data_IF_541914403593
#
_entry.id   IF_541914403593
#
_cell.length_a   1.000
_cell.length_b   1.000
_cell.length_c   1.000
_cell.angle_alpha   90.00
_cell.angle_beta   90.00
_cell.angle_gamma   90.00
#
_symmetry.space_group_name_H-M   'P 1'
#
loop_
_entity.id
_entity.type
_entity.pdbx_description
1 polymer ?
#
# COMPACT_ATOMS: atom_id res chain seq x y z
N UNK A 1 26.91 3.67 -7.31
CA UNK A 1 27.01 2.86 -5.98
C UNK A 1 25.47 3.77 -5.47
N UNK A 2 24.60 3.24 -5.00
CA UNK A 2 23.50 3.84 -4.77
C UNK A 2 23.62 4.02 -2.72
N UNK A 3 23.17 5.46 -2.27
CA UNK A 3 23.48 6.17 -1.02
C UNK A 3 22.92 5.60 0.50
N UNK A 4 22.38 3.91 -0.06
CA UNK A 4 22.36 3.19 1.40
C UNK A 4 22.92 3.72 2.59
N UNK A 5 22.35 3.44 3.89
CA UNK A 5 22.61 3.74 4.77
C UNK A 5 23.02 2.20 5.23
N UNK A 6 24.15 1.91 6.22
CA UNK A 6 24.86 0.68 6.49
C UNK A 6 23.55 -0.43 7.24
N UNK A 7 22.81 0.90 7.96
CA UNK A 7 21.70 -0.11 8.90
C UNK A 7 20.37 -0.54 7.44
N UNK A 8 20.15 -0.01 6.33
CA UNK A 8 19.35 -0.68 5.02
C UNK A 8 20.50 -1.42 4.30
N UNK A 9 21.54 -1.12 3.89
CA UNK A 9 22.11 -2.47 3.42
C UNK A 9 21.99 -3.62 4.41
N UNK A 10 22.66 -3.75 5.47
CA UNK A 10 22.51 -5.33 6.26
C UNK A 10 21.17 -5.66 6.69
N UNK A 11 19.95 -4.30 6.50
CA UNK A 11 18.50 -5.30 6.44
C UNK A 11 18.26 -5.78 5.12
N UNK A 12 18.67 -5.02 4.04
CA UNK A 12 18.30 -5.68 2.59
C UNK A 12 19.23 -6.86 2.57
N UNK A 13 20.39 -7.24 2.77
CA UNK A 13 20.95 -8.80 2.81
C UNK A 13 20.18 -9.30 4.07
N UNK A 14 19.56 -9.17 5.26
CA UNK A 14 19.44 -10.06 5.81
C UNK A 14 17.94 -10.43 5.18
N UNK A 15 17.32 -9.52 4.45
CA UNK A 15 16.03 -10.22 4.35
C UNK A 15 16.20 -11.09 2.88
N UNK A 16 17.58 -11.06 2.39
CA UNK A 16 17.92 -12.03 0.88
C UNK A 16 17.36 -11.26 -0.29
N UNK A 17 17.67 -9.59 -0.37
CA UNK A 17 18.00 -8.21 -1.30
C UNK A 17 19.04 -7.88 -1.44
N UNK A 18 19.31 -8.00 -2.77
CA UNK A 18 20.62 -7.27 -3.25
C UNK A 18 20.46 -5.34 -2.95
N UNK A 19 21.96 -4.53 -2.03
CA UNK A 19 21.82 -3.00 -2.75
C UNK A 19 22.07 -2.87 -3.90
N UNK A 20 22.03 -3.31 -4.94
CA UNK A 20 22.33 -3.32 -6.24
C UNK A 20 21.47 -3.11 -6.98
N UNK A 21 20.37 -3.36 -7.05
CA UNK A 21 18.57 -3.17 -7.29
C UNK A 21 17.86 -3.30 -6.17
N UNK A 22 17.18 -1.90 -6.31
CA UNK A 22 16.02 -1.66 -5.36
C UNK A 22 14.58 -2.22 -5.74
N UNK A 23 14.97 -2.86 -7.32
CA UNK A 23 13.30 -3.47 -7.97
C UNK A 23 13.27 -4.68 -7.96
N UNK A 24 14.52 -5.42 -7.42
CA UNK A 24 14.85 -6.89 -7.26
C UNK A 24 13.00 -7.61 -6.49
N UNK A 25 12.71 -8.75 -7.27
CA UNK A 25 11.70 -9.01 -6.67
C UNK A 25 12.20 -10.49 -6.32
N UNK A 26 11.70 -10.47 -4.53
CA UNK A 26 12.14 -11.80 -4.33
C UNK A 26 11.50 -12.70 -3.72
N UNK A 27 10.73 -13.68 -2.70
CA UNK A 27 10.11 -14.72 -2.50
C UNK A 27 8.42 -13.85 -2.85
N UNK A 28 7.68 -14.56 -3.67
CA UNK A 28 6.03 -14.31 -3.51
C UNK A 28 6.14 -12.81 -4.69
N UNK A 29 7.40 -12.28 -5.40
CA UNK A 29 7.55 -11.75 -6.06
C UNK A 29 7.77 -10.25 -5.50
N UNK A 30 7.78 -10.14 -3.72
CA UNK A 30 7.38 -8.87 -3.19
C UNK A 30 9.03 -8.43 -3.19
N UNK A 31 9.28 -6.73 -3.54
CA UNK A 31 10.19 -6.04 -3.78
C UNK A 31 10.71 -5.42 -2.05
N UNK A 32 11.45 -5.02 -1.65
CA UNK A 32 12.45 -4.69 -0.89
C UNK A 32 11.64 -3.81 -0.01
N UNK A 33 10.58 -2.65 -1.07
CA UNK A 33 9.78 -1.70 -0.43
C UNK A 33 8.69 -2.19 0.07
N UNK A 34 8.29 -3.31 0.04
CA UNK A 34 6.68 -4.20 0.56
C UNK A 34 7.10 -4.66 1.24
N UNK A 35 8.44 -5.47 1.64
CA UNK A 35 8.47 -6.41 2.23
C UNK A 35 8.62 -5.07 3.56
N UNK A 36 9.61 -4.56 3.94
CA UNK A 36 10.38 -3.23 4.82
C UNK A 36 8.94 -3.02 5.35
N UNK A 37 7.64 -2.34 4.22
CA UNK A 37 6.53 -1.72 4.47
C UNK A 37 5.32 -2.61 5.35
N UNK A 38 5.67 -4.55 5.03
CA UNK A 38 4.74 -4.88 5.64
C UNK A 38 5.40 -5.05 7.16
N UNK A 39 6.65 -5.54 7.13
CA UNK A 39 7.48 -5.19 8.48
C UNK A 39 7.74 -3.76 9.59
N UNK A 40 6.73 -3.07 9.18
CA UNK A 40 6.68 -1.58 9.61
C UNK A 40 8.17 -1.14 9.52
N UNK A 41 9.58 -1.16 9.25
CA UNK A 41 10.69 -0.30 8.84
C UNK A 41 10.64 0.99 8.21
N UNK A 42 10.56 1.61 9.24
CA UNK A 42 9.87 3.39 8.53
C UNK A 42 11.08 3.77 8.07
N UNK A 43 12.40 3.56 8.20
CA UNK A 43 13.90 4.07 8.04
C UNK A 43 13.90 3.50 6.42
N UNK A 44 14.02 2.09 6.59
CA UNK A 44 14.26 1.82 5.09
C UNK A 44 13.09 2.02 3.65
N UNK A 45 12.04 1.83 4.58
CA UNK A 45 10.97 2.28 3.11
C UNK A 45 11.41 3.48 2.98
N UNK A 46 11.48 4.75 4.11
CA UNK A 46 11.47 6.11 3.98
C UNK A 46 12.74 6.44 2.34
N UNK A 47 13.87 5.49 3.11
CA UNK A 47 15.06 5.80 2.00
C UNK A 47 14.71 4.72 1.39
N UNK A 48 14.12 3.57 1.10
CA UNK A 48 14.21 3.09 -0.51
C UNK A 48 13.29 3.89 -1.29
N UNK A 49 12.51 4.48 -0.67
CA UNK A 49 11.72 6.24 -1.82
C UNK A 49 12.50 6.38 -2.41
N UNK A 50 13.48 7.35 -1.46
CA UNK A 50 14.10 9.14 -1.82
C UNK A 50 15.25 8.53 -2.62
N UNK A 51 15.82 7.10 -3.10
CA UNK A 51 16.11 6.75 -3.94
C UNK A 51 16.14 6.47 -5.15
N UNK A 52 14.67 6.50 -4.97
CA UNK A 52 13.59 5.86 -6.47
C UNK A 52 13.85 4.69 -6.77
N UNK A 53 13.62 3.20 -5.40
CA UNK A 53 12.61 2.69 -5.42
C UNK A 53 11.00 2.74 -6.21
N UNK A 54 10.71 1.53 -7.43
CA UNK A 54 9.27 1.58 -7.96
C UNK A 54 8.54 1.18 -7.13
N UNK A 55 7.91 2.52 -6.79
CA UNK A 55 6.85 2.69 -5.69
C UNK A 55 5.58 1.78 -5.75
N UNK A 56 5.81 1.79 -7.20
CA UNK A 56 4.48 1.10 -7.70
C UNK A 56 4.81 -0.28 -8.72
N UNK A 57 5.70 -0.83 -7.85
CA UNK A 57 5.61 -2.30 -8.34
C UNK A 57 4.53 -3.49 -7.54
N UNK A 58 4.38 -4.44 -8.39
CA UNK A 58 3.35 -5.57 -7.74
C UNK A 58 3.97 -6.79 -7.10
N UNK A 59 3.66 -7.19 -6.29
CA UNK A 59 4.06 -8.53 -5.68
C UNK A 59 3.34 -9.59 -7.00
N UNK A 60 3.35 -11.12 -6.60
CA UNK A 60 2.46 -12.28 -7.29
C UNK A 60 1.24 -12.27 -7.45
N UNK A 61 0.38 -11.50 -6.17
CA UNK A 61 -0.72 -11.50 -5.77
C UNK A 61 -1.28 -10.07 -6.91
N UNK A 62 -0.51 -9.19 -7.11
CA UNK A 62 -1.14 -7.96 -7.26
C UNK A 62 -0.77 -6.57 -6.58
N UNK A 63 -0.69 -7.11 -5.16
CA UNK A 63 -0.45 -6.42 -4.12
C UNK A 63 0.71 -5.32 -4.21
N UNK A 64 0.39 -3.73 -3.64
CA UNK A 64 1.59 -2.87 -4.12
C UNK A 64 1.90 -2.81 -2.31
N UNK A 65 3.04 -1.52 -2.63
CA UNK A 65 3.69 -1.34 -0.82
C UNK A 65 2.24 -0.72 -0.11
N UNK A 66 1.51 0.16 -0.56
CA UNK A 66 0.23 0.81 0.13
C UNK A 66 -0.66 -0.29 0.61
N UNK A 67 -1.24 -1.62 -0.02
CA UNK A 67 -1.71 -2.60 0.83
C UNK A 67 -1.42 -3.22 1.96
N UNK A 68 0.17 -3.50 1.97
CA UNK A 68 0.94 -3.97 3.07
C UNK A 68 0.88 -2.99 4.39
N UNK A 69 1.13 -1.64 4.16
CA UNK A 69 0.63 -0.65 5.01
C UNK A 69 -0.91 -0.84 5.98
N UNK A 70 -1.90 -0.98 4.73
CA UNK A 70 -3.23 -0.62 5.35
C UNK A 70 -3.70 -1.91 5.99
N UNK A 71 -2.95 -3.15 5.54
CA UNK A 71 -3.09 -4.55 6.30
C UNK A 71 -2.84 -4.51 7.65
N UNK A 72 -1.51 -3.60 7.64
CA UNK A 72 -0.69 -3.52 8.93
C UNK A 72 -1.34 -2.25 9.88
N UNK A 73 -2.20 -1.27 9.05
CA UNK A 73 -2.49 -0.03 9.75
C UNK A 73 -1.84 0.43 10.54
N UNK A 74 -0.44 0.78 9.63
CA UNK A 74 0.87 1.22 9.74
C UNK A 74 0.38 2.80 9.19
N UNK A 75 -0.62 3.61 10.45
CA UNK A 75 -0.50 4.75 9.62
C UNK A 75 0.49 5.95 9.05
N UNK A 76 1.37 6.25 9.65
CA UNK A 76 2.54 6.60 9.32
C UNK A 76 3.39 6.45 7.71
N UNK A 77 3.44 5.03 7.61
CA UNK A 77 3.77 4.18 6.22
C UNK A 77 2.33 4.58 5.24
N UNK A 78 0.89 4.42 5.00
CA UNK A 78 0.32 4.72 4.49
C UNK A 78 0.08 6.43 4.45
N UNK A 79 0.87 7.55 5.56
CA UNK A 79 0.60 8.53 4.95
C UNK A 79 2.07 8.83 4.16
N UNK A 80 3.41 8.21 4.28
CA UNK A 80 4.58 8.70 3.71
C UNK A 80 4.28 7.99 2.02
N UNK A 81 3.52 6.31 1.97
CA UNK A 81 3.37 6.29 0.69
C UNK A 81 2.46 6.93 -0.44
N UNK A 82 1.48 7.24 0.20
CA UNK A 82 0.64 8.04 -0.61
C UNK A 82 1.32 10.08 -0.69
N UNK A 83 2.21 10.13 0.09
CA UNK A 83 2.75 11.17 -0.49
C UNK A 83 3.67 11.62 -1.42
N UNK A 84 4.47 10.09 -1.34
CA UNK A 84 5.18 9.80 -2.56
C UNK A 84 4.75 9.20 -3.84
N UNK A 85 3.42 9.38 -3.73
CA UNK A 85 2.15 9.36 -4.92
C UNK A 85 2.33 7.91 -5.86
N UNK A 86 1.94 7.13 -4.47
CA UNK A 86 2.20 5.61 -4.98
C UNK A 86 0.69 5.62 -5.55
N UNK A 87 0.32 4.38 -6.07
CA UNK A 87 -1.17 4.42 -7.15
C UNK A 87 -2.06 3.92 -5.96
N UNK A 88 -2.11 4.52 -5.42
CA UNK A 88 -3.49 4.60 -4.42
C UNK A 88 -4.60 3.33 -5.20
N UNK A 89 -4.91 3.35 -6.61
CA UNK A 89 -6.05 2.66 -7.20
C UNK A 89 -5.67 1.43 -7.63
N UNK A 90 -4.08 1.11 -7.18
CA UNK A 90 -4.03 0.10 -7.99
C UNK A 90 -5.44 -1.36 -7.16
N UNK A 91 -5.37 -2.19 -8.57
CA UNK A 91 -6.39 -3.40 -7.92
C UNK A 91 -5.38 -4.53 -8.29
N UNK A 92 -5.25 -5.22 -7.11
CA UNK A 92 -4.50 -6.83 -7.28
C UNK A 92 -5.14 -7.71 -7.59
N UNK A 93 -4.94 -8.78 -8.16
CA UNK A 93 -5.24 -9.84 -8.92
C UNK A 93 -6.74 -10.83 -9.14
N UNK A 94 -7.54 -10.25 -7.50
CA UNK A 94 -8.61 -10.24 -7.74
C UNK A 94 -9.44 -8.98 -7.67
N UNK A 95 -8.75 -8.08 -8.79
CA UNK A 95 -9.77 -6.55 -8.66
C UNK A 95 -9.71 -5.83 -7.53
N UNK A 96 -9.54 -6.14 -6.43
CA UNK A 96 -9.48 -5.51 -5.17
C UNK A 96 -8.61 -4.53 -5.01
N UNK A 97 -9.33 -3.44 -4.69
CA UNK A 97 -8.46 -1.77 -4.13
C UNK A 97 -8.01 -1.65 -2.82
N UNK A 98 -6.98 -0.93 -2.08
CA UNK A 98 -6.50 -1.04 -0.93
C UNK A 98 -7.98 -0.56 -0.10
N UNK A 99 -8.79 0.69 -0.35
CA UNK A 99 -10.09 0.73 -0.60
C UNK A 99 -11.51 0.20 -0.28
N UNK A 100 -11.50 -0.85 -0.87
CA UNK A 100 -12.24 -2.09 -0.81
C UNK A 100 -12.00 -3.09 0.69
N UNK A 101 -10.72 -3.35 0.69
CA UNK A 101 -10.09 -3.94 1.96
C UNK A 101 -10.39 -2.82 3.15
N UNK A 102 -9.99 -2.28 3.42
CA UNK A 102 -10.18 -1.18 4.25
C UNK A 102 -11.57 -0.87 4.61
N UNK A 103 -12.74 -0.29 3.60
CA UNK A 103 -13.87 -0.74 4.62
C UNK A 103 -14.71 -2.16 4.63
N UNK A 104 -14.49 -3.45 4.22
CA UNK A 104 -14.78 -4.99 4.46
C UNK A 104 -13.87 -4.78 5.72
N UNK A 105 -12.37 -4.46 6.39
CA UNK A 105 -11.85 -4.22 7.56
C UNK A 105 -12.58 -3.24 8.50
N UNK A 106 -13.65 -3.01 7.88
CA UNK A 106 -14.23 -1.75 9.15
C UNK A 106 -13.17 -0.54 9.57
N UNK A 107 -11.92 -0.53 8.80
CA UNK A 107 -11.24 0.29 9.80
C UNK A 107 -11.88 2.40 9.20
N UNK A 108 -12.56 2.48 10.10
CA UNK A 108 -12.20 4.08 9.61
C UNK A 108 -11.58 5.09 9.38
N UNK A 109 -10.46 4.81 10.39
CA UNK A 109 -9.34 5.23 10.23
C UNK A 109 -8.46 5.68 9.05
N UNK A 110 -7.93 4.43 8.20
CA UNK A 110 -7.69 4.12 6.92
C UNK A 110 -8.41 4.16 6.20
N UNK A 111 -9.59 4.55 6.21
CA UNK A 111 -10.77 5.04 5.17
C UNK A 111 -10.56 5.91 5.30
N UNK A 112 -11.00 7.22 6.32
CA UNK A 112 -10.83 8.33 5.99
C UNK A 112 -9.14 8.89 5.49
N UNK A 113 -8.36 8.49 5.94
CA UNK A 113 -6.74 8.66 5.31
C UNK A 113 -6.70 8.80 3.61
N UNK A 114 -7.08 7.30 3.33
CA UNK A 114 -7.20 7.35 2.21
C UNK A 114 -8.20 8.34 1.33
N UNK A 115 -9.54 8.56 1.22
CA UNK A 115 -10.43 9.32 1.17
C UNK A 115 -9.81 10.50 0.95
N UNK A 116 -9.06 11.22 1.68
CA UNK A 116 -8.50 12.25 1.71
C UNK A 116 -7.50 12.40 0.35
N UNK A 117 -7.09 11.56 -0.28
CA UNK A 117 -6.39 11.32 -1.36
C UNK A 117 -7.00 11.40 -2.55
N UNK A 118 -8.12 11.34 -2.50
CA UNK A 118 -9.65 11.33 -3.61
C UNK A 118 -9.43 9.69 -4.33
N UNK A 119 -9.32 8.63 -3.40
CA UNK A 119 -9.53 7.35 -4.40
C UNK A 119 -10.57 6.96 -5.38
N UNK A 120 -10.55 6.27 -6.57
CA UNK A 120 -11.29 5.84 -7.51
C UNK A 120 -12.60 5.23 -6.61
N UNK A 121 -13.61 5.61 -6.19
CA UNK A 121 -14.73 4.80 -5.31
C UNK A 121 -15.46 3.89 -6.24
N UNK A 122 -15.28 4.10 -7.25
CA UNK A 122 -16.15 3.70 -8.47
C UNK A 122 -15.54 2.22 -9.08
N UNK A 123 -14.36 1.87 -9.04
CA UNK A 123 -13.90 0.72 -9.25
C UNK A 123 -14.35 -0.63 -8.69
N UNK A 124 -14.17 -1.59 -9.34
CA UNK A 124 -15.40 -2.44 -9.21
C UNK A 124 -13.90 -4.17 -9.70
N UNK A 125 -14.41 -4.62 -8.47
CA UNK A 125 -13.61 -5.69 -8.43
C UNK A 125 -14.04 -6.74 -9.08
N UNK A 126 -13.56 -8.15 -9.64
CA UNK A 126 -14.33 -9.23 -10.35
C UNK A 126 -15.73 -9.98 -10.22
N UNK A 127 -16.12 -9.07 -9.05
CA UNK A 127 -17.46 -9.70 -8.75
C UNK A 127 -18.42 -8.34 -8.90
N UNK A 128 -18.17 -7.69 -9.67
CA UNK A 128 -18.55 -5.90 -9.56
C UNK A 128 -18.61 -5.18 -8.33
N UNK A 129 -17.90 -5.18 -7.12
CA UNK A 129 -18.30 -4.60 -6.44
C UNK A 129 -17.34 -3.48 -6.04
N UNK A 130 -18.11 -2.75 -5.59
CA UNK A 130 -17.08 -1.28 -5.46
C UNK A 130 -16.85 -1.41 -3.71
N UNK A 131 -16.34 -0.28 -3.68
CA UNK A 131 -15.53 0.02 -2.23
C UNK A 131 -16.86 0.04 -1.03
N UNK A 132 -18.10 0.79 -1.42
CA UNK A 132 -19.22 1.10 -0.55
C UNK A 132 -19.88 -0.58 -0.51
N UNK A 133 -19.87 -1.15 -1.29
CA UNK A 133 -20.44 -3.01 -1.41
C UNK A 133 -19.72 -3.52 -0.09
N UNK A 134 -18.49 -2.97 0.38
CA UNK A 134 -17.84 -3.67 1.76
C UNK A 134 -18.09 -3.17 3.11
N UNK A 135 -18.52 -1.76 2.95
CA UNK A 135 -18.30 -1.38 3.80
C UNK A 135 -19.32 -2.26 5.11
N UNK A 136 -18.43 -2.96 6.10
CA UNK A 136 -18.58 -3.03 7.17
C UNK A 136 -19.69 -3.07 8.48
N UNK A 137 -19.34 -1.83 8.42
CA UNK A 137 -20.02 -0.55 9.74
C UNK A 137 -20.73 1.09 8.67
N UNK A 138 -21.60 1.55 10.01
CA UNK A 138 -22.55 2.24 9.46
C UNK A 138 -21.32 3.35 9.13
N UNK A 139 -20.55 3.46 9.82
CA UNK A 139 -19.56 4.66 9.86
C UNK A 139 -18.92 4.55 8.34
N UNK A 140 -18.27 3.57 8.17
CA UNK A 140 -17.84 3.22 7.24
C UNK A 140 -18.32 3.82 5.87
N UNK A 141 -19.71 3.31 5.60
CA UNK A 141 -20.66 3.74 4.88
C UNK A 141 -21.06 4.72 4.60
N UNK A 142 -21.06 5.88 5.65
CA UNK A 142 -21.56 6.94 5.91
C UNK A 142 -19.86 7.70 5.29
N UNK A 143 -19.08 7.16 5.46
CA UNK A 143 -17.80 8.18 5.18
C UNK A 143 -18.40 7.51 3.17
N UNK A 144 -18.36 6.52 2.88
CA UNK A 144 -18.05 5.98 1.54
C UNK A 144 -19.51 7.16 1.01
N UNK A 145 -20.84 7.14 1.57
CA UNK A 145 -21.94 7.77 0.71
C UNK A 145 -21.61 9.21 0.60
N UNK A 146 -20.82 9.98 1.39
CA UNK A 146 -20.94 11.21 1.48
C UNK A 146 -19.68 11.83 0.72
N UNK A 147 -18.30 10.54 0.42
CA UNK A 147 -17.16 11.23 -0.47
C UNK A 147 -17.74 10.59 -1.81
N UNK A 148 -18.90 9.56 -2.22
CA UNK A 148 -19.34 9.85 -3.51
C UNK A 148 -20.44 10.87 -4.32
N UNK A 149 -20.53 11.99 -3.13
CA UNK A 149 -21.75 13.25 -3.49
C UNK A 149 -20.74 14.38 -3.98
N UNK A 150 -19.57 14.42 -3.51
CA UNK A 150 -18.56 15.60 -3.45
C UNK A 150 -18.30 15.44 -4.70
#
# INVERSE_FOLDING_TARGET
MNNLTEATKQWLLTKGYTCEDLNQHGKNGDTALMKATREAVYAVVKELIDLGANINARNNDGNNALWFACFGNHYDLINLLLAAKINIDNQNDNGATVLMYAASAGNTEVVKLLLQHHPNLYLQNLDDYKAIDFASNVEVLRLLKNATKS
#
